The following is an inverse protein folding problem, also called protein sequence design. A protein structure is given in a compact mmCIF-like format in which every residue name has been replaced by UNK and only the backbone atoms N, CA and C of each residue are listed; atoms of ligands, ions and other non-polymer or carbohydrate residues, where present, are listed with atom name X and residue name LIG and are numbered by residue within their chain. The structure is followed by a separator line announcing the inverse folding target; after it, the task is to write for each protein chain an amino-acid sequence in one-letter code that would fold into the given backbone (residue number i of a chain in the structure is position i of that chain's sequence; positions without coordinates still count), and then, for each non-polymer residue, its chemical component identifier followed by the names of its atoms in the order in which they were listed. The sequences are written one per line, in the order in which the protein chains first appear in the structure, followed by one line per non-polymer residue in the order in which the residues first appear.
data_IF_439840450515
#
_entry.id   IF_439840450515
#
_cell.length_a   1.000
_cell.length_b   1.000
_cell.length_c   1.000
_cell.angle_alpha   90.00
_cell.angle_beta   90.00
_cell.angle_gamma   90.00
#
_symmetry.space_group_name_H-M   'P 1'
#
loop_
_entity.id
_entity.type
_entity.pdbx_description
1 polymer ?
#
# COMPACT_ATOMS: atom_id res chain seq x y z
N UNK A 1 -11.78 4.95 15.99
CA UNK A 1 -10.55 5.57 15.66
C UNK A 1 -10.33 5.38 13.73
N UNK A 2 -11.69 4.85 13.35
CA UNK A 2 -11.63 4.36 11.74
C UNK A 2 -12.39 5.56 11.21
N UNK A 3 -12.70 6.51 11.62
CA UNK A 3 -13.81 7.81 11.44
C UNK A 3 -13.41 8.45 9.81
N UNK A 4 -14.22 8.72 8.98
CA UNK A 4 -13.61 9.53 7.55
C UNK A 4 -14.43 10.68 7.89
N UNK A 5 -13.35 11.95 7.87
CA UNK A 5 -13.88 13.31 7.26
C UNK A 5 -13.73 13.93 6.16
N UNK A 6 -14.18 14.87 6.14
CA UNK A 6 -14.77 15.79 4.86
C UNK A 6 -13.50 16.62 4.68
N UNK A 7 -12.48 16.40 3.80
CA UNK A 7 -11.72 17.14 3.08
C UNK A 7 -11.70 17.70 2.25
N UNK A 8 -11.46 19.05 2.33
CA UNK A 8 -11.01 19.89 0.58
C UNK A 8 -9.75 19.41 -0.55
N UNK A 9 -10.30 19.27 -1.75
CA UNK A 9 -8.97 19.05 -2.17
C UNK A 9 -8.16 20.56 -2.56
N UNK A 10 -7.20 20.98 -2.06
CA UNK A 10 -6.42 21.99 -1.96
C UNK A 10 -5.50 22.38 -3.06
N UNK A 11 -5.19 21.41 -3.79
CA UNK A 11 -4.27 21.23 -4.88
C UNK A 11 -4.35 20.16 -5.40
N UNK A 12 -4.27 20.42 -7.35
CA UNK A 12 -4.15 18.94 -7.81
C UNK A 12 -2.97 19.12 -9.14
N UNK A 13 -2.41 18.48 -9.40
CA UNK A 13 -1.69 18.50 -10.40
C UNK A 13 -1.55 16.86 -10.89
N UNK A 14 -1.44 17.41 -12.65
CA UNK A 14 -1.52 16.24 -13.45
C UNK A 14 0.63 15.90 -13.40
N UNK A 15 0.26 14.59 -12.86
CA UNK A 15 1.86 14.29 -13.18
C UNK A 15 2.01 13.15 -14.09
N UNK A 16 1.33 13.16 -14.97
CA UNK A 16 1.59 12.13 -16.23
C UNK A 16 -0.21 12.11 -16.98
N UNK A 17 0.32 11.96 -18.42
CA UNK A 17 -1.35 11.82 -19.04
C UNK A 17 -2.28 10.81 -18.27
N UNK A 18 -2.19 9.81 -17.58
CA UNK A 18 -2.89 8.96 -16.83
C UNK A 18 -2.74 8.82 -15.18
N UNK A 19 -2.20 9.85 -15.05
CA UNK A 19 -1.73 10.25 -13.27
C UNK A 19 -2.16 11.54 -12.62
N UNK A 20 -2.54 11.95 -12.13
CA UNK A 20 -3.01 12.70 -10.71
C UNK A 20 -2.60 12.95 -9.57
N UNK A 21 -1.96 13.93 -8.83
CA UNK A 21 -1.46 14.21 -7.64
C UNK A 21 -2.45 15.43 -6.63
N UNK A 22 -2.89 14.84 -5.57
CA UNK A 22 -4.03 15.52 -4.67
C UNK A 22 -3.43 16.08 -3.35
N UNK A 23 -3.62 17.31 -3.01
CA UNK A 23 -3.38 17.42 -2.13
C UNK A 23 -4.91 18.30 -0.83
N UNK A 24 -4.53 18.01 0.31
CA UNK A 24 -5.70 18.12 1.07
C UNK A 24 -5.46 19.25 1.99
N UNK A 25 -6.41 19.99 1.96
CA UNK A 25 -6.26 20.89 3.26
C UNK A 25 -7.26 20.61 4.56
N UNK A 26 -6.03 20.35 6.09
CA UNK A 26 -6.40 19.59 6.90
C UNK A 26 -6.31 20.36 7.76
N UNK A 27 -7.82 20.71 8.19
CA UNK A 27 -8.26 21.40 9.81
C UNK A 27 -7.77 21.81 10.67
N UNK A 28 -7.59 22.55 11.45
CA UNK A 28 -6.71 22.57 12.65
C UNK A 28 -7.04 21.62 14.22
N UNK A 29 -8.07 21.68 13.91
CA UNK A 29 -8.77 20.62 14.69
C UNK A 29 -8.66 18.93 14.34
N UNK A 30 -8.24 18.83 13.32
CA UNK A 30 -8.12 17.79 12.65
C UNK A 30 -6.25 17.24 12.32
N UNK A 31 -5.65 18.50 12.51
CA UNK A 31 -4.25 18.62 12.65
C UNK A 31 -3.24 17.27 13.09
N UNK A 32 -3.66 17.12 14.34
CA UNK A 32 -3.37 15.79 15.23
C UNK A 32 -3.84 14.26 14.64
N UNK A 33 -4.95 14.15 13.79
CA UNK A 33 -5.23 12.94 13.45
C UNK A 33 -4.97 12.85 12.45
N UNK A 34 -3.98 13.53 11.55
CA UNK A 34 -3.40 13.21 10.24
C UNK A 34 -2.13 13.83 10.10
N UNK A 35 -1.03 13.51 11.32
CA UNK A 35 -0.02 13.06 11.47
C UNK A 35 0.54 12.09 11.07
N UNK A 36 1.30 12.05 9.89
CA UNK A 36 1.73 10.71 9.36
C UNK A 36 3.42 10.71 9.54
N UNK A 37 3.42 8.84 8.83
CA UNK A 37 4.81 8.38 8.85
C UNK A 37 5.05 8.54 7.72
N UNK A 38 6.70 8.76 6.73
CA UNK A 38 6.60 8.39 5.42
C UNK A 38 6.40 7.12 5.37
N UNK A 39 5.37 6.59 3.75
CA UNK A 39 5.61 5.28 3.28
C UNK A 39 3.83 5.11 3.96
N UNK A 40 3.35 5.84 5.03
CA UNK A 40 1.75 5.36 5.20
C UNK A 40 0.67 6.21 4.04
N UNK A 41 -0.69 5.21 4.06
CA UNK A 41 -1.39 5.58 3.49
C UNK A 41 -2.97 6.58 3.34
N UNK A 42 -3.72 7.15 2.91
CA UNK A 42 -5.00 7.54 3.17
C UNK A 42 -6.26 6.24 2.53
N UNK A 43 -7.16 6.53 3.06
CA UNK A 43 -8.07 5.62 2.52
C UNK A 43 -9.12 7.37 2.28
N UNK A 44 -9.07 7.10 0.91
CA UNK A 44 -10.36 7.80 0.37
C UNK A 44 -11.82 7.16 -0.51
N UNK A 45 -12.37 8.14 0.03
CA UNK A 45 -14.49 7.53 0.12
C UNK A 45 -14.84 8.76 -0.77
N UNK A 46 -16.15 8.45 -1.62
CA UNK A 46 -16.80 8.91 -2.51
C UNK A 46 -17.77 8.15 -3.38
N UNK A 47 -18.97 8.63 -3.45
CA UNK A 47 -20.70 8.00 -4.00
C UNK A 47 -20.15 8.22 -5.63
N UNK A 48 -19.64 7.09 -6.71
CA UNK A 48 -19.82 7.03 -7.64
C UNK A 48 -20.66 6.44 -8.35
N UNK A 49 -21.48 6.81 -9.26
CA UNK A 49 -22.98 6.36 -9.79
C UNK A 49 -23.94 5.91 -9.05
N UNK A 50 -24.20 6.27 -7.69
CA UNK A 50 -24.99 5.68 -6.28
C UNK A 50 -23.94 4.59 -5.63
N UNK A 51 -22.93 4.47 -6.05
CA UNK A 51 -22.24 3.21 -5.11
C UNK A 51 -21.15 3.75 -3.94
N UNK A 52 -20.81 3.48 -3.16
CA UNK A 52 -19.78 4.53 -2.31
C UNK A 52 -18.45 3.29 -2.87
N UNK A 53 -17.57 4.22 -3.03
CA UNK A 53 -16.46 3.60 -3.46
C UNK A 53 -15.38 4.00 -2.26
N UNK A 54 -14.89 3.49 -1.84
CA UNK A 54 -13.17 3.46 -0.64
C UNK A 54 -11.95 2.53 -1.37
N UNK A 55 -11.08 3.21 -1.55
CA UNK A 55 -9.53 3.20 -2.30
C UNK A 55 -8.40 3.88 -1.32
N UNK A 56 -7.51 2.87 -0.75
CA UNK A 56 -5.98 3.49 -0.48
C UNK A 56 -5.60 3.95 -1.12
N UNK A 57 -4.39 4.71 -0.86
CA UNK A 57 -3.57 5.65 -1.88
C UNK A 57 -2.29 6.25 -1.20
N UNK A 58 -0.90 5.58 -1.51
CA UNK A 58 0.01 5.75 -0.31
C UNK A 58 -0.03 7.49 -0.45
N UNK A 59 0.60 7.86 0.71
CA UNK A 59 1.05 9.43 0.69
C UNK A 59 2.26 9.51 0.00
N UNK A 60 2.30 10.61 -0.85
CA UNK A 60 3.45 11.01 -1.67
C UNK A 60 4.43 12.22 -1.64
N UNK A 61 4.06 13.13 -0.34
CA UNK A 61 4.59 13.96 0.10
C UNK A 61 5.74 13.35 1.36
N UNK A 62 6.87 13.90 1.73
CA UNK A 62 7.69 13.85 2.67
C UNK A 62 6.86 14.55 3.64
N UNK A 63 7.58 13.85 5.04
CA UNK A 63 6.44 14.37 6.26
C UNK A 63 7.13 15.93 6.50
N UNK A 64 7.85 16.69 6.29
CA UNK A 64 8.79 17.97 6.36
C UNK A 64 7.82 18.92 5.08
N UNK A 65 7.31 18.23 3.89
CA UNK A 65 6.53 18.97 3.42
C UNK A 65 5.44 19.57 3.34
N UNK A 66 5.07 19.57 4.82
CA UNK A 66 3.51 20.59 5.31
C UNK A 66 2.42 20.35 4.20
N UNK A 67 2.40 19.20 3.65
CA UNK A 67 1.18 19.01 2.80
C UNK A 67 0.62 17.32 2.39
N UNK A 68 -0.74 17.55 2.79
CA UNK A 68 -0.87 15.77 2.71
C UNK A 68 -1.37 15.95 1.41
N UNK A 69 -0.60 14.82 0.61
CA UNK A 69 -0.65 14.65 -0.71
C UNK A 69 -0.79 13.06 -1.08
N UNK A 70 -1.75 12.24 -2.04
CA UNK A 70 -1.85 11.42 -2.44
C UNK A 70 -1.71 11.38 -3.79
N UNK A 71 -1.09 10.19 -4.74
CA UNK A 71 -1.00 10.20 -6.19
C UNK A 71 -1.89 9.13 -6.53
N UNK A 72 -2.74 9.19 -7.77
CA UNK A 72 -4.09 8.47 -8.44
C UNK A 72 -3.51 8.25 -9.77
N UNK A 73 -2.95 6.85 -10.31
CA UNK A 73 -2.56 6.52 -11.63
C UNK A 73 -4.04 5.55 -11.93
N UNK A 74 -4.69 6.14 -13.24
CA UNK A 74 -5.64 5.51 -13.88
C UNK A 74 -5.09 3.97 -14.15
N UNK A 75 -5.97 3.24 -13.67
CA UNK A 75 -6.24 1.26 -14.14
C UNK A 75 -7.17 1.49 -15.00
N UNK A 76 -6.83 0.84 -15.94
CA UNK A 76 -7.74 0.13 -16.85
C UNK A 76 -8.87 -0.34 -16.01
N UNK A 77 -10.67 0.12 -16.63
CA UNK A 77 -11.58 0.12 -15.89
C UNK A 77 -11.87 0.06 -14.15
N UNK A 78 -11.01 1.02 -13.85
CA UNK A 78 -10.79 1.43 -12.60
C UNK A 78 -11.99 2.43 -12.16
N UNK A 79 -13.05 2.42 -11.33
CA UNK A 79 -13.98 3.19 -11.13
C UNK A 79 -13.22 4.39 -10.29
N UNK A 80 -12.59 4.06 -9.34
CA UNK A 80 -12.36 5.38 -8.46
C UNK A 80 -11.03 5.72 -9.09
N UNK A 81 -10.21 5.31 -10.09
CA UNK A 81 -9.24 5.51 -10.50
C UNK A 81 -9.72 6.81 -12.08
N UNK A 82 -10.65 6.42 -12.51
CA UNK A 82 -11.23 7.05 -13.86
C UNK A 82 -11.71 8.36 -13.22
N UNK A 83 -12.53 8.09 -12.21
CA UNK A 83 -13.28 9.18 -11.24
C UNK A 83 -12.62 10.62 -11.42
N UNK A 84 -11.27 10.10 -10.37
CA UNK A 84 -10.18 11.03 -9.73
C UNK A 84 -9.64 11.99 -10.78
N UNK A 85 -8.98 10.65 -11.87
CA UNK A 85 -8.56 11.52 -12.95
C UNK A 85 -9.65 12.53 -13.78
N UNK A 86 -10.70 11.88 -13.92
CA UNK A 86 -11.72 12.83 -15.32
C UNK A 86 -12.54 14.10 -14.42
N UNK A 87 -12.84 13.64 -13.06
CA UNK A 87 -13.82 14.70 -12.72
C UNK A 87 -13.46 15.28 -11.01
N UNK A 88 -12.08 14.93 -10.59
CA UNK A 88 -12.06 16.08 -9.46
C UNK A 88 -11.39 17.10 -9.82
N UNK A 89 -12.08 17.85 -8.98
CA UNK A 89 -11.26 19.44 -9.21
C UNK A 89 -10.91 20.20 -7.28
N UNK A 90 -10.09 21.16 -7.70
CA UNK A 90 -9.88 21.76 -6.62
C UNK A 90 -10.87 22.23 -5.96
N UNK A 91 -11.38 22.29 -4.79
CA UNK A 91 -12.09 22.54 -4.22
C UNK A 91 -13.48 21.44 -4.15
N UNK A 92 -12.96 20.49 -4.61
CA UNK A 92 -14.09 19.45 -4.30
C UNK A 92 -13.87 18.54 -2.90
N UNK A 93 -15.06 17.80 -2.34
CA UNK A 93 -14.87 17.63 -0.67
C UNK A 93 -14.67 15.80 -0.81
N UNK A 94 -14.04 15.28 -0.33
CA UNK A 94 -13.60 13.81 -0.17
C UNK A 94 -13.48 13.85 0.92
N UNK A 95 -14.19 12.18 1.35
CA UNK A 95 -14.12 11.86 2.40
C UNK A 95 -12.56 10.72 2.98
N UNK A 96 -12.15 11.48 3.61
CA UNK A 96 -10.52 10.94 4.03
C UNK A 96 -10.45 10.42 5.73
N UNK A 97 -10.25 8.64 5.74
CA UNK A 97 -9.81 7.98 6.58
C UNK A 97 -8.04 9.04 7.10
N UNK A 98 -7.99 8.99 8.43
CA UNK A 98 -6.61 9.51 8.93
C UNK A 98 -5.42 8.36 8.14
N UNK A 99 -4.48 8.75 8.31
CA UNK A 99 -3.01 7.94 7.60
C UNK A 99 -3.10 6.94 8.36
N UNK A 100 -2.89 5.31 7.61
CA UNK A 100 -2.24 4.25 8.33
C UNK A 100 -1.52 3.03 7.53
N UNK A 101 -1.03 1.93 7.70
CA UNK A 101 0.17 1.43 7.64
C UNK A 101 1.71 1.69 8.14
N UNK A 102 2.14 0.50 7.59
CA UNK A 102 3.10 0.41 8.50
C UNK A 102 4.62 0.16 7.51
N UNK A 103 4.45 0.67 6.31
CA UNK A 103 5.30 0.63 5.38
C UNK A 103 6.78 1.65 5.50
N UNK A 104 7.30 1.74 6.83
CA UNK A 104 8.27 2.38 7.29
C UNK A 104 9.02 1.96 8.50
N UNK A 105 10.02 2.66 8.79
CA UNK A 105 11.39 2.17 9.39
C UNK A 105 11.17 3.77 10.58
N UNK A 106 11.67 3.70 11.43
CA UNK A 106 11.91 4.34 12.36
C UNK A 106 13.28 5.33 11.71
N UNK A 107 13.26 6.68 12.13
CA UNK A 107 14.66 7.65 11.53
C UNK A 107 14.92 7.92 12.48
N UNK A 108 16.53 8.37 12.72
CA UNK A 108 17.33 8.86 13.40
C UNK A 108 18.08 9.54 12.76
N UNK A 109 18.27 11.05 13.49
CA UNK A 109 18.97 12.43 13.07
C UNK A 109 20.05 11.78 13.13
N UNK A 110 20.78 11.17 13.47
CA UNK A 110 22.10 10.93 13.94
C UNK A 110 22.77 9.81 13.38
N UNK A 111 21.81 9.02 12.68
CA UNK A 111 22.28 7.48 11.86
C UNK A 111 23.17 7.94 10.47
N UNK A 112 23.71 7.26 9.85
CA UNK A 112 24.68 7.22 8.81
C UNK A 112 23.89 6.04 8.20
N UNK A 113 22.92 5.97 7.69
CA UNK A 113 22.42 5.00 6.84
C UNK A 113 22.56 4.73 5.60
N UNK A 114 22.32 3.67 4.87
CA UNK A 114 21.79 3.41 3.35
C UNK A 114 20.93 2.99 2.80
N UNK A 115 20.60 2.89 2.40
CA UNK A 115 19.00 2.63 1.71
C UNK A 115 18.69 2.52 0.60
N UNK A 116 18.08 1.47 -0.19
CA UNK A 116 17.60 0.95 -1.19
C UNK A 116 16.04 1.04 -0.93
N UNK A 117 15.82 1.74 -2.14
CA UNK A 117 14.40 2.19 -3.17
C UNK A 117 14.25 1.74 -4.19
N UNK A 118 13.18 0.41 -4.33
CA UNK A 118 12.98 -0.29 -5.46
C UNK A 118 11.50 0.51 -5.59
N UNK A 119 10.84 0.72 -6.93
CA UNK A 119 10.46 1.11 -7.63
C UNK A 119 9.50 1.09 -8.78
N UNK A 120 8.29 0.76 -8.87
CA UNK A 120 7.77 0.57 -10.31
C UNK A 120 6.56 1.08 -10.56
N UNK A 121 6.29 1.96 -11.62
CA UNK A 121 5.11 2.94 -11.63
C UNK A 121 4.81 3.32 -10.53
N UNK A 122 3.24 3.06 -10.27
CA UNK A 122 2.64 4.31 -9.30
C UNK A 122 2.96 3.73 -7.79
N UNK A 123 3.79 2.43 -7.76
CA UNK A 123 4.92 2.24 -6.22
C UNK A 123 5.92 3.02 -5.81
N UNK A 124 6.02 4.28 -6.33
CA UNK A 124 6.69 5.69 -6.47
C UNK A 124 6.20 6.10 -5.51
N UNK A 125 4.83 6.37 -5.09
CA UNK A 125 4.21 7.33 -3.93
C UNK A 125 4.60 7.10 -2.60
N UNK A 126 4.64 5.45 -1.63
CA UNK A 126 5.15 5.33 -0.70
C UNK A 126 6.60 5.71 -1.03
N UNK A 127 7.37 4.87 -1.98
CA UNK A 127 8.76 5.47 -2.57
C UNK A 127 9.49 6.53 -1.94
N UNK A 128 8.61 7.81 -3.06
CA UNK A 128 9.16 8.93 -2.85
C UNK A 128 9.11 9.98 -1.42
N UNK A 129 7.90 9.38 -0.79
CA UNK A 129 7.51 9.95 0.94
C UNK A 129 8.68 9.45 1.79
N UNK A 130 9.14 8.31 1.66
CA UNK A 130 10.18 7.53 2.37
C UNK A 130 11.50 8.17 2.13
N UNK A 131 11.86 8.46 0.48
CA UNK A 131 12.95 9.18 0.60
C UNK A 131 12.98 10.71 0.67
N UNK A 132 12.33 11.59 0.27
CA UNK A 132 11.88 12.51 0.85
C UNK A 132 12.54 12.62 2.64
N UNK A 133 11.53 11.63 3.54
CA UNK A 133 11.60 11.77 4.61
C UNK A 133 12.48 11.53 5.54
N UNK A 134 13.50 10.83 4.68
CA UNK A 134 15.13 10.12 5.29
C UNK A 134 15.50 11.11 4.28
N UNK A 135 15.86 11.61 3.62
CA UNK A 135 16.86 12.19 3.02
C UNK A 135 17.07 14.01 3.62
N UNK A 136 15.49 14.39 4.66
CA UNK A 136 15.62 15.42 5.39
C UNK A 136 15.46 15.24 6.75
N UNK A 137 15.48 14.00 7.06
CA UNK A 137 15.49 13.50 8.75
C UNK A 137 16.98 13.11 9.00
N UNK A 138 17.89 12.32 8.29
CA UNK A 138 18.89 11.81 8.56
C UNK A 138 20.79 12.31 7.98
N UNK A 139 20.31 13.63 8.05
CA UNK A 139 21.60 14.52 7.23
C UNK A 139 22.87 13.57 6.82
N UNK A 140 23.06 12.56 7.24
CA UNK A 140 24.31 11.47 6.96
C UNK A 140 23.98 10.06 6.41
N UNK A 141 22.36 9.86 5.78
CA UNK A 141 22.09 8.89 5.46
C UNK A 141 22.65 9.58 3.55
N UNK A 142 22.38 7.79 2.96
CA UNK A 142 22.40 7.74 1.67
C UNK A 142 21.17 7.05 1.25
N UNK A 143 20.86 7.41 -0.35
CA UNK A 143 19.04 6.58 -0.64
C UNK A 143 19.90 6.07 -1.84
N UNK A 144 19.49 5.11 -2.33
CA UNK A 144 19.89 4.75 -3.95
C UNK A 144 18.19 4.52 -4.46
N UNK A 145 17.65 5.05 -4.81
CA UNK A 145 16.68 4.81 -5.72
C UNK A 145 16.57 4.08 -7.00
N UNK A 146 15.95 3.05 -7.35
CA UNK A 146 15.95 1.91 -8.26
C UNK A 146 14.60 2.50 -8.68
N UNK A 147 14.08 3.31 -9.80
CA UNK A 147 12.61 3.47 -10.50
C UNK A 147 12.26 3.37 -11.80
N UNK A 148 11.83 1.90 -12.04
CA UNK A 148 11.47 1.18 -13.24
C UNK A 148 9.89 1.79 -13.86
N UNK A 149 9.78 1.85 -15.10
CA UNK A 149 8.94 2.75 -15.63
C UNK A 149 8.93 2.04 -17.37
N UNK A 150 7.65 2.08 -18.32
CA UNK A 150 7.76 2.34 -19.07
C UNK A 150 8.36 3.24 -20.05
N UNK A 151 8.42 4.24 -19.71
CA UNK A 151 8.85 5.39 -20.62
C UNK A 151 9.01 6.74 -19.73
N UNK A 152 10.03 7.67 -20.39
CA UNK A 152 10.07 9.33 -19.53
C UNK A 152 8.84 9.78 -19.47
N UNK A 153 7.95 9.70 -20.52
CA UNK A 153 6.28 10.17 -20.45
C UNK A 153 5.64 9.51 -19.51
N UNK A 154 5.86 8.50 -18.97
CA UNK A 154 5.05 7.84 -18.51
C UNK A 154 5.82 7.58 -16.79
N UNK A 155 7.01 8.26 -16.24
CA UNK A 155 7.31 8.60 -15.03
C UNK A 155 6.67 9.00 -14.25
N UNK A 156 6.07 8.88 -13.35
CA UNK A 156 5.39 9.94 -11.99
C UNK A 156 6.50 10.76 -11.56
N UNK A 157 6.32 12.10 -10.80
CA UNK A 157 7.07 12.53 -9.98
C UNK A 157 8.91 12.84 -10.65
N UNK A 158 9.27 13.27 -11.96
CA UNK A 158 10.27 12.86 -12.68
C UNK A 158 10.85 13.91 -12.06
N UNK A 159 10.27 15.77 -12.84
CA UNK A 159 10.60 16.55 -12.32
C UNK A 159 11.04 16.58 -10.89
N UNK A 160 9.84 16.35 -9.88
CA UNK A 160 10.06 16.19 -8.34
C UNK A 160 11.72 15.16 -8.23
N UNK A 161 11.39 14.56 -8.83
CA UNK A 161 12.93 13.32 -8.02
C UNK A 161 13.97 13.74 -9.00
N UNK A 162 13.97 15.04 -9.98
CA UNK A 162 15.20 15.55 -10.65
C UNK A 162 15.50 16.48 -9.82
N UNK A 163 14.80 17.63 -8.69
CA UNK A 163 14.65 18.39 -7.56
C UNK A 163 15.34 17.88 -6.55
N UNK A 164 14.88 16.66 -6.12
CA UNK A 164 15.64 15.94 -4.68
C UNK A 164 16.88 15.81 -4.95
N UNK A 165 16.86 15.37 -6.66
CA UNK A 165 18.41 14.62 -6.56
C UNK A 165 19.38 16.02 -6.84
N UNK A 166 18.82 16.99 -7.03
CA UNK A 166 19.68 18.35 -7.05
C UNK A 166 19.79 18.88 -6.06
N UNK A 167 19.37 19.07 -4.96
CA UNK A 167 18.96 19.41 -3.52
C UNK A 167 20.08 18.37 -2.65
N UNK A 168 20.10 16.45 -2.96
CA UNK A 168 20.55 16.04 -2.03
C UNK A 168 21.71 15.44 -3.23
N UNK A 169 22.89 15.72 -3.97
CA UNK A 169 23.39 15.60 -5.16
C UNK A 169 24.46 13.95 -4.50
N UNK A 170 24.69 14.50 -3.82
CA UNK A 170 25.90 13.38 -3.06
C UNK A 170 24.92 12.04 -2.01
N UNK A 171 23.84 12.13 -1.98
CA UNK A 171 23.47 11.47 -0.78
C UNK A 171 22.05 11.05 -1.41
N UNK A 172 21.69 11.06 -2.74
CA UNK A 172 20.73 10.42 -3.17
C UNK A 172 21.59 10.17 -4.96
N UNK A 173 21.43 8.63 -5.00
CA UNK A 173 21.23 8.17 -6.44
C UNK A 173 20.37 7.30 -7.35
N UNK A 174 20.08 7.97 -8.23
CA UNK A 174 18.52 8.08 -8.70
C UNK A 174 18.96 6.99 -10.19
N UNK A 175 18.51 5.88 -10.32
CA UNK A 175 18.52 5.16 -11.56
C UNK A 175 17.42 4.69 -12.22
N UNK A 176 16.80 5.66 -13.39
CA UNK A 176 15.73 5.27 -13.80
C UNK A 176 16.37 3.57 -14.66
N UNK A 177 14.47 2.86 -14.93
CA UNK A 177 14.93 1.41 -15.80
C UNK A 177 13.57 1.92 -16.53
N UNK A 178 13.83 1.65 -17.90
CA UNK A 178 12.80 2.23 -18.81
C UNK A 178 12.31 0.98 -19.74
N UNK A 179 10.95 0.44 -20.26
CA UNK A 179 10.93 -0.80 -20.34
C UNK A 179 10.60 -0.54 -21.96
N UNK A 180 10.10 1.00 -22.31
CA UNK A 180 9.37 0.71 -23.74
C UNK A 180 10.15 1.90 -24.81
N UNK A 181 11.51 2.34 -23.68
CA UNK A 181 12.13 3.43 -24.29
C UNK A 181 14.06 3.50 -24.24
N UNK A 182 14.32 3.43 -25.09
CA UNK A 182 16.00 3.23 -25.02
C UNK A 182 16.67 4.24 -24.88
N UNK A 183 17.41 3.67 -23.60
CA UNK A 183 18.62 4.52 -22.93
C UNK A 183 19.75 4.26 -23.92
N UNK A 184 20.80 4.86 -23.57
CA UNK A 184 22.48 4.90 -24.25
C UNK A 184 22.64 3.90 -23.32
N UNK A 185 22.78 3.49 -22.09
CA UNK A 185 23.08 2.14 -21.20
C UNK A 185 22.08 1.04 -21.66
N UNK A 186 22.42 -0.19 -21.61
CA UNK A 186 22.07 -1.31 -21.91
C UNK A 186 21.15 -1.52 -20.84
N UNK A 187 21.93 -1.46 -19.20
CA UNK A 187 21.30 -2.06 -17.91
C UNK A 187 20.75 -1.61 -17.69
N UNK A 188 20.26 -0.19 -17.97
CA UNK A 188 18.79 0.94 -18.03
C UNK A 188 17.71 0.40 -18.58
N UNK A 189 18.11 -0.09 -19.82
CA UNK A 189 16.44 -0.70 -20.87
C UNK A 189 16.26 -2.05 -19.98
N UNK A 190 15.29 -2.46 -20.65
CA UNK A 190 14.09 -3.44 -20.00
C UNK A 190 13.36 -3.13 -18.80
N UNK A 191 12.79 -4.39 -17.68
CA UNK A 191 12.34 -4.65 -16.89
C UNK A 191 13.18 -4.69 -15.80
N UNK A 192 12.53 -4.06 -14.47
CA UNK A 192 13.53 -4.74 -13.52
C UNK A 192 13.66 -6.22 -13.13
N UNK A 193 14.46 -6.80 -13.16
CA UNK A 193 15.03 -8.47 -13.58
C UNK A 193 16.01 -8.72 -12.93
N UNK A 194 16.15 -10.06 -11.76
CA UNK A 194 17.39 -10.81 -11.05
C UNK A 194 18.67 -9.78 -11.28
N UNK A 195 18.75 -10.35 -12.77
CA UNK A 195 20.27 -9.82 -13.30
C UNK A 195 20.61 -8.43 -13.43
N UNK A 196 19.52 -7.96 -14.00
CA UNK A 196 19.75 -6.37 -13.55
C UNK A 196 19.80 -5.83 -11.82
N UNK A 197 19.25 -6.23 -11.36
CA UNK A 197 19.62 -6.25 -9.89
C UNK A 197 20.69 -6.71 -9.16
N UNK A 198 21.01 -7.85 -9.62
CA UNK A 198 22.35 -8.11 -9.44
C UNK A 198 23.62 -7.16 -9.66
N UNK A 199 23.49 -6.81 -11.11
CA UNK A 199 24.29 -5.64 -11.77
C UNK A 199 24.29 -4.61 -11.17
N UNK A 200 23.25 -3.87 -10.68
CA UNK A 200 23.13 -2.83 -10.34
C UNK A 200 23.28 -2.80 -8.52
N UNK A 201 22.96 -3.77 -7.74
CA UNK A 201 23.74 -3.92 -6.73
C UNK A 201 25.04 -3.92 -6.49
N UNK A 202 25.80 -4.63 -7.62
CA UNK A 202 27.12 -5.11 -7.17
C UNK A 202 27.84 -3.69 -7.22
N UNK A 203 27.27 -2.35 -8.31
CA UNK A 203 28.17 -1.22 -7.95
C UNK A 203 27.89 -0.05 -7.52
N UNK A 204 26.51 -0.53 -6.87
CA UNK A 204 26.05 1.13 -6.28
C UNK A 204 25.10 0.79 -5.00
N UNK A 205 25.51 -0.60 -4.25
CA UNK A 205 24.26 -1.17 -2.94
C UNK A 205 25.16 -2.21 -2.39
N UNK A 206 25.60 -1.74 -1.10
CA UNK A 206 26.26 -2.89 -0.01
C UNK A 206 24.85 -3.21 0.13
N UNK A 207 24.59 -4.19 -0.40
CA UNK A 207 23.30 -5.13 0.21
C UNK A 207 23.44 -5.91 1.42
N UNK A 208 24.39 -5.84 1.99
CA UNK A 208 24.90 -6.44 3.64
C UNK A 208 25.00 -5.92 4.70
N UNK A 209 24.93 -4.68 4.10
CA UNK A 209 24.85 -3.56 5.35
C UNK A 209 23.71 -2.25 5.14
N UNK A 210 22.31 -2.68 4.48
CA UNK A 210 21.56 -2.03 3.89
C UNK A 210 20.78 -1.39 5.94
N UNK A 211 20.31 -0.36 5.69
CA UNK A 211 19.75 -0.11 6.82
C UNK A 211 18.42 -0.20 6.92
N UNK A 212 17.76 -0.14 5.49
CA UNK A 212 16.41 -0.47 4.91
C UNK A 212 16.64 -0.45 3.70
N UNK A 213 15.83 -1.64 2.61
CA UNK A 213 15.07 -1.46 1.89
C UNK A 213 13.55 -1.70 1.74
N UNK A 214 13.49 -0.91 0.84
CA UNK A 214 11.58 -0.45 0.76
C UNK A 214 11.39 -0.56 -0.44
N UNK A 215 9.97 -1.65 -0.93
CA UNK A 215 10.07 -2.49 -2.53
C UNK A 215 8.24 -2.34 -2.78
N UNK A 216 8.43 -1.47 -4.04
CA UNK A 216 6.84 -1.21 -3.86
C UNK A 216 6.74 -1.18 -5.65
N UNK A 217 5.97 -2.17 -5.96
CA UNK A 217 5.64 -2.46 -7.44
C UNK A 217 4.65 -3.56 -7.87
N UNK A 218 4.79 -4.28 -8.97
CA UNK A 218 4.35 -5.48 -9.14
C UNK A 218 4.50 -6.35 -8.53
N UNK A 219 3.99 -7.78 -8.17
CA UNK A 219 3.65 -8.49 -7.33
C UNK A 219 5.01 -9.48 -7.48
N UNK A 220 5.21 -9.22 -8.52
CA UNK A 220 6.43 -10.64 -9.39
C UNK A 220 8.10 -9.68 -8.98
N UNK A 221 8.03 -8.95 -9.48
CA UNK A 221 9.27 -7.79 -9.37
C UNK A 221 9.51 -7.58 -7.59
N UNK A 222 8.64 -7.75 -7.11
CA UNK A 222 8.45 -7.23 -5.74
C UNK A 222 9.11 -8.27 -4.69
N UNK A 223 8.44 -9.41 -4.78
CA UNK A 223 9.06 -10.97 -4.43
C UNK A 223 10.41 -11.26 -4.62
N UNK A 224 10.72 -10.87 -6.16
CA UNK A 224 11.88 -11.18 -6.39
C UNK A 224 12.82 -10.36 -6.09
N UNK A 225 13.27 -9.21 -5.68
CA UNK A 225 13.99 -8.23 -5.14
C UNK A 225 13.68 -8.66 -3.64
N UNK A 226 13.30 -8.87 -3.00
CA UNK A 226 12.81 -8.90 -1.45
C UNK A 226 13.58 -10.46 -1.75
N UNK A 227 13.53 -11.65 -2.35
CA UNK A 227 14.45 -13.16 -2.26
C UNK A 227 15.68 -12.97 -2.52
N UNK A 228 15.66 -11.72 -3.63
CA UNK A 228 17.02 -11.89 -3.53
C UNK A 228 18.67 -10.78 -2.74
N UNK A 229 17.33 -9.97 -2.55
CA UNK A 229 17.94 -8.79 -0.97
C UNK A 229 18.20 -10.23 0.28
N UNK A 230 17.75 -11.08 0.54
CA UNK A 230 17.68 -12.31 1.66
C UNK A 230 18.65 -13.01 1.39
N UNK A 231 19.01 -13.86 -0.06
CA UNK A 231 20.02 -14.35 -0.94
C UNK A 231 21.43 -13.89 -0.43
N UNK A 232 21.18 -12.39 -0.92
CA UNK A 232 22.69 -11.68 -0.58
C UNK A 232 23.07 -11.33 0.42
N UNK A 233 22.24 -11.59 2.06
CA UNK A 233 22.25 -11.34 3.23
C UNK A 233 22.06 -10.42 3.85
N UNK A 234 20.92 -9.62 2.72
CA UNK A 234 20.55 -8.06 4.03
C UNK A 234 19.63 -8.93 4.91
N UNK A 235 19.70 -8.74 6.16
CA UNK A 235 18.83 -8.64 7.19
C UNK A 235 17.81 -8.66 6.75
N UNK A 236 16.47 -9.83 7.43
CA UNK A 236 15.27 -9.31 7.11
C UNK A 236 14.07 -8.43 7.58
N UNK A 237 14.31 -8.31 8.87
CA UNK A 237 14.05 -7.07 9.72
C UNK A 237 14.21 -5.63 8.67
N UNK A 238 15.23 -5.63 7.99
CA UNK A 238 15.76 -4.64 7.10
C UNK A 238 14.92 -4.10 5.79
N UNK A 239 14.47 -5.67 5.63
CA UNK A 239 13.60 -5.28 3.69
C UNK A 239 12.03 -5.40 4.35
N UNK A 240 11.40 -4.06 3.87
CA UNK A 240 10.02 -3.77 3.72
C UNK A 240 9.33 -3.78 2.32
N UNK A 241 8.50 -4.39 1.95
CA UNK A 241 7.44 -3.94 0.92
C UNK A 241 6.57 -3.41 1.23
N UNK A 242 5.37 -3.21 0.01
CA UNK A 242 4.36 -3.08 -0.11
C UNK A 242 3.39 -3.42 -1.10
N UNK A 243 2.51 -3.98 -1.25
CA UNK A 243 1.68 -4.57 -2.62
C UNK A 243 0.37 -3.25 -2.92
N UNK A 244 0.12 -2.72 -4.01
CA UNK A 244 -1.23 -2.25 -4.09
C UNK A 244 -1.85 -3.63 -4.46
N UNK A 245 -1.75 -4.25 -4.97
CA UNK A 245 -3.21 -6.15 -5.20
C UNK A 245 -1.86 -6.61 -5.45
N UNK A 246 -3.05 -7.77 -4.75
CA UNK A 246 -2.47 -9.09 -4.92
C UNK A 246 -3.10 -9.83 -6.07
N UNK A 247 -2.55 -10.98 -6.64
CA UNK A 247 -2.83 -11.84 -7.93
C UNK A 247 -4.14 -12.66 -7.09
N UNK A 248 -5.18 -12.57 -7.01
CA UNK A 248 -5.86 -13.28 -6.31
C UNK A 248 -5.91 -14.66 -6.93
N UNK A 249 -5.89 -15.66 -5.98
CA UNK A 249 -6.05 -16.90 -6.29
C UNK A 249 -7.42 -17.82 -6.76
N UNK A 250 -7.55 -17.70 -8.53
CA UNK A 250 -8.76 -17.65 -9.10
C UNK A 250 -9.30 -19.32 -9.12
N UNK A 251 -8.54 -19.86 -8.75
CA UNK A 251 -8.53 -21.90 -8.46
C UNK A 251 -9.35 -21.88 -7.05
N UNK A 252 -8.62 -20.96 -6.01
CA UNK A 252 -9.24 -21.49 -4.79
C UNK A 252 -10.92 -20.94 -4.69
N UNK A 253 -10.79 -19.56 -5.70
CA UNK A 253 -12.41 -19.04 -5.81
C UNK A 253 -13.04 -19.98 -6.49
N UNK A 254 -12.76 -20.32 -7.33
CA UNK A 254 -13.58 -21.57 -8.35
C UNK A 254 -13.82 -22.97 -7.45
N UNK A 255 -13.03 -23.17 -6.71
CA UNK A 255 -13.35 -24.71 -5.84
C UNK A 255 -14.14 -24.09 -4.54
N UNK A 256 -14.16 -22.82 -4.01
CA UNK A 256 -15.71 -22.28 -3.44
C UNK A 256 -16.82 -22.26 -3.55
N UNK A 257 -16.96 -21.71 -5.13
CA UNK A 257 -17.83 -22.20 -6.08
C UNK A 257 -18.71 -22.95 -5.92
N UNK A 258 -17.60 -24.02 -6.60
CA UNK A 258 -18.35 -25.95 -6.73
C UNK A 258 -18.48 -26.19 -5.22
N UNK A 259 -17.68 -25.47 -3.65
CA UNK A 259 -18.06 -26.26 -2.84
C UNK A 259 -19.46 -25.51 -2.03
N UNK A 260 -20.09 -24.83 -2.87
CA UNK A 260 -21.46 -23.58 -2.07
C UNK A 260 -22.52 -24.39 -1.89
N UNK A 261 -22.77 -25.32 -2.99
CA UNK A 261 -23.95 -25.84 -2.70
C UNK A 261 -24.22 -27.14 -1.55
N UNK A 262 -23.25 -27.34 -0.80
CA UNK A 262 -23.18 -28.26 -0.09
C UNK A 262 -22.46 -27.95 1.36
N UNK A 263 -21.97 -26.38 1.17
CA UNK A 263 -21.36 -26.18 2.78
C UNK A 263 -22.25 -25.82 3.86
N UNK A 264 -21.62 -26.35 4.95
CA UNK A 264 -22.70 -26.12 6.31
C UNK A 264 -22.69 -25.17 6.55
N UNK A 265 -23.52 -24.28 7.80
CA UNK A 265 -23.45 -23.17 8.04
C UNK A 265 -22.88 -22.80 9.35
N UNK A 266 -22.08 -21.79 9.44
CA UNK A 266 -21.40 -21.00 10.55
C UNK A 266 -22.37 -19.97 11.00
N UNK A 267 -22.32 -19.88 12.58
CA UNK A 267 -22.52 -18.73 12.77
C UNK A 267 -21.55 -17.64 13.12
N UNK A 268 -21.27 -16.50 12.73
CA UNK A 268 -20.38 -15.63 12.66
C UNK A 268 -21.15 -14.40 13.58
N UNK A 269 -20.00 -14.32 15.05
CA UNK A 269 -20.20 -13.23 15.35
C UNK A 269 -18.96 -12.18 15.47
N UNK A 270 -19.19 -11.10 15.11
CA UNK A 270 -18.54 -9.73 14.91
C UNK A 270 -18.63 -8.66 15.76
N UNK A 271 -17.24 -8.21 16.52
CA UNK A 271 -17.46 -7.60 17.97
C UNK A 271 -16.87 -6.01 17.24
N UNK A 272 -17.33 -4.99 17.73
CA UNK A 272 -17.05 -3.64 16.67
C UNK A 272 -17.58 -2.81 17.66
N UNK A 273 -16.39 -1.70 18.01
CA UNK A 273 -16.74 -0.58 18.81
C UNK A 273 -17.75 -1.10 20.23
N UNK A 274 -17.59 -2.28 20.65
CA UNK A 274 -18.09 -2.44 22.18
C UNK A 274 -19.03 -3.46 21.61
N UNK A 275 -19.78 -3.72 20.39
CA UNK A 275 -21.22 -4.23 19.82
C UNK A 275 -21.04 -5.50 19.33
N UNK A 276 -21.48 -6.34 19.60
CA UNK A 276 -21.82 -7.39 18.88
C UNK A 276 -22.50 -7.83 17.72
N UNK A 277 -22.21 -8.45 16.91
CA UNK A 277 -23.51 -8.51 15.58
C UNK A 277 -23.35 -9.81 15.16
N UNK A 278 -24.42 -10.81 15.14
CA UNK A 278 -24.62 -12.19 14.60
C UNK A 278 -25.14 -12.59 13.41
N UNK A 279 -24.81 -13.20 12.43
CA UNK A 279 -25.21 -13.72 11.45
C UNK A 279 -24.58 -15.09 10.71
N UNK A 280 -25.55 -15.56 9.98
CA UNK A 280 -25.27 -16.99 9.48
C UNK A 280 -24.50 -16.66 8.35
N UNK A 281 -23.90 -17.49 7.91
CA UNK A 281 -22.50 -17.65 6.68
C UNK A 281 -22.31 -19.21 5.91
N UNK A 282 -22.85 -19.66 4.87
CA UNK A 282 -22.46 -21.02 4.77
C UNK A 282 -20.73 -20.53 4.58
N UNK A 283 -20.31 -21.90 4.59
CA UNK A 283 -18.98 -22.06 5.12
C UNK A 283 -18.11 -21.95 3.80
N UNK A 284 -16.88 -21.13 3.65
CA UNK A 284 -16.23 -21.34 2.80
C UNK A 284 -16.63 -20.98 1.18
N UNK A 285 -17.61 -19.92 1.34
CA UNK A 285 -18.65 -19.30 0.20
C UNK A 285 -18.31 -17.44 -0.18
N UNK A 286 -18.41 -17.57 0.95
CA UNK A 286 -18.07 -15.50 1.14
C UNK A 286 -17.27 -15.30 2.38
N UNK A 287 -16.39 -13.69 1.75
CA UNK A 287 -15.97 -13.26 3.49
C UNK A 287 -16.62 -13.22 4.12
N UNK A 288 -15.72 -13.04 4.98
CA UNK A 288 -16.84 -12.29 6.62
C UNK A 288 -16.73 -10.91 6.49
N UNK A 289 -16.06 -9.91 5.44
CA UNK A 289 -16.25 -8.30 5.18
C UNK A 289 -17.31 -8.51 4.57
N UNK A 290 -17.86 -8.67 3.33
CA UNK A 290 -18.78 -8.81 2.79
C UNK A 290 -19.74 -9.28 3.78
N UNK A 291 -20.21 -10.42 3.94
CA UNK A 291 -21.09 -10.74 4.41
C UNK A 291 -21.60 -9.63 5.80
N UNK A 292 -20.48 -9.48 6.74
CA UNK A 292 -21.22 -8.75 8.11
C UNK A 292 -21.84 -7.41 7.22
N UNK A 293 -21.14 -6.48 6.18
CA UNK A 293 -21.14 -5.35 5.76
C UNK A 293 -22.90 -5.68 4.90
N UNK A 294 -23.29 -6.25 4.55
CA UNK A 294 -24.52 -7.27 3.87
C UNK A 294 -25.27 -7.16 4.92
N UNK A 295 -25.19 -7.93 6.02
CA UNK A 295 -26.14 -7.70 7.78
C UNK A 295 -25.93 -6.58 7.99
N UNK A 296 -25.14 -5.12 8.22
CA UNK A 296 -24.97 -3.80 8.74
C UNK A 296 -24.12 -3.95 9.48
N UNK A 297 -23.08 -4.76 9.90
CA UNK A 297 -21.98 -4.90 10.95
C UNK A 297 -21.35 -2.86 10.84
N UNK A 298 -21.00 -2.62 8.94
CA UNK A 298 -20.44 -1.48 9.06
C UNK A 298 -18.72 -1.91 9.22
N UNK A 299 -18.32 -2.95 9.36
CA UNK A 299 -17.18 -3.64 9.47
C UNK A 299 -16.11 -2.63 8.14
N UNK A 300 -14.86 -2.46 8.89
CA UNK A 300 -13.50 -1.41 8.16
C UNK A 300 -12.75 -2.26 7.16
N UNK A 301 -13.03 -1.33 6.11
CA UNK A 301 -12.56 -1.87 4.96
C UNK A 301 -11.88 -0.99 3.79
N UNK A 302 -11.03 -0.93 3.11
CA UNK A 302 -10.62 -0.07 2.02
C UNK A 302 -10.43 -0.96 0.38
N UNK A 303 -8.85 -1.78 0.35
CA UNK A 303 -8.61 -2.00 -0.37
C UNK A 303 -9.60 -3.50 -0.65
N UNK A 304 -10.25 -3.83 0.00
CA UNK A 304 -10.68 -5.69 0.01
C UNK A 304 -9.48 -6.83 -1.05
N UNK A 305 -8.40 -6.48 -0.98
CA UNK A 305 -7.49 -7.22 -1.55
C UNK A 305 -6.51 -7.88 -0.97
N UNK A 306 -6.84 -7.79 0.16
CA UNK A 306 -5.47 -8.46 1.40
C UNK A 306 -4.23 -7.75 1.59
N UNK A 307 -4.36 -6.33 1.28
CA UNK A 307 -2.77 -5.51 0.98
C UNK A 307 -2.90 -4.59 1.96
N UNK A 308 -3.94 -3.98 2.83
CA UNK A 308 -4.48 -2.51 3.19
C UNK A 308 -4.27 -2.94 4.91
N UNK A 309 -4.26 -3.60 5.20
CA UNK A 309 -4.35 -4.37 6.51
C UNK A 309 -5.96 -3.16 7.37
N UNK A 310 -6.69 -2.49 6.66
CA UNK A 310 -7.64 -1.80 7.30
C UNK A 310 -9.12 -2.41 7.96
N UNK A 311 -8.95 -3.92 7.14
CA UNK A 311 -10.03 -4.96 8.29
C UNK A 311 -9.92 -5.78 8.83
N UNK A 312 -8.47 -5.63 9.79
CA UNK A 312 -7.87 -6.48 10.22
C UNK A 312 -8.52 -6.81 11.83
N UNK A 313 -8.68 -8.03 11.94
CA UNK A 313 -9.60 -8.14 13.48
C UNK A 313 -8.55 -9.61 13.59
N UNK A 314 -9.29 -9.66 15.23
CA UNK A 314 -8.55 -10.87 15.86
C UNK A 314 -9.59 -11.92 15.87
N UNK A 315 -9.03 -13.49 15.55
CA UNK A 315 -9.71 -14.53 15.92
C UNK A 315 -10.49 -15.11 17.15
N UNK A 316 -11.53 -14.42 17.61
CA UNK A 316 -11.27 -14.91 19.19
C UNK A 316 -11.72 -16.70 18.82
N UNK A 317 -12.68 -17.39 18.54
CA UNK A 317 -13.26 -18.47 18.58
C UNK A 317 -13.39 -19.25 17.60
N UNK A 318 -13.14 -20.24 16.96
CA UNK A 318 -13.15 -20.96 15.55
C UNK A 318 -12.29 -20.96 14.87
N UNK A 319 -12.19 -21.06 13.76
CA UNK A 319 -11.45 -21.09 12.51
C UNK A 319 -12.12 -20.66 10.72
N UNK A 320 -10.84 -19.75 10.46
CA UNK A 320 -11.32 -19.16 9.34
C UNK A 320 -9.68 -19.78 8.26
N UNK A 321 -10.56 -19.73 6.45
CA UNK A 321 -9.20 -20.07 5.72
C UNK A 321 -9.12 -18.86 5.36
N UNK A 322 -7.98 -18.49 5.01
CA UNK A 322 -7.46 -16.54 5.03
C UNK A 322 -6.77 -16.82 3.64
N UNK A 323 -7.50 -16.56 2.67
CA UNK A 323 -6.82 -16.48 0.74
C UNK A 323 -5.26 -15.82 0.90
N UNK A 324 -5.12 -14.58 1.26
CA UNK A 324 -4.23 -13.53 1.16
C UNK A 324 -4.05 -12.73 2.32
N UNK A 325 -2.68 -13.03 2.83
CA UNK A 325 -2.15 -12.70 4.24
C UNK A 325 -1.56 -11.17 4.19
N UNK A 326 -0.93 -10.81 2.94
CA UNK A 326 0.24 -9.89 2.28
C UNK A 326 0.34 -8.73 3.71
N UNK A 327 -1.13 -7.84 3.78
CA UNK A 327 -1.21 -7.04 4.91
C UNK A 327 -1.07 -7.39 6.49
N UNK A 328 -0.55 -8.61 6.27
CA UNK A 328 -0.39 -8.68 8.57
C UNK A 328 1.47 -9.62 7.99
N UNK A 329 1.83 -9.32 9.27
CA UNK A 329 3.42 -9.52 9.18
C UNK A 329 3.08 -11.08 9.87
N UNK A 330 4.04 -12.10 9.82
CA UNK A 330 4.14 -13.30 10.08
C UNK A 330 3.78 -13.44 11.96
N UNK A 331 4.22 -12.72 12.55
CA UNK A 331 3.38 -12.18 13.98
C UNK A 331 2.31 -12.07 14.27
N UNK A 332 1.63 -11.70 13.33
CA UNK A 332 0.34 -11.20 13.75
C UNK A 332 -0.16 -12.65 13.18
N UNK A 333 -0.02 -13.07 12.09
CA UNK A 333 -0.95 -14.03 11.43
C UNK A 333 -0.86 -15.28 12.49
N UNK A 334 0.35 -15.70 13.46
CA UNK A 334 0.68 -16.39 14.70
C UNK A 334 -0.03 -16.12 16.10
N UNK A 335 -0.24 -14.37 15.84
CA UNK A 335 -1.46 -14.27 17.48
C UNK A 335 -2.27 -14.02 16.68
N UNK A 336 -3.23 -14.60 15.30
CA UNK A 336 -4.28 -15.11 15.43
C UNK A 336 -5.10 -13.97 14.99
N UNK A 337 -4.57 -13.10 13.99
CA UNK A 337 -5.20 -11.81 13.65
C UNK A 337 -5.74 -12.24 12.09
N UNK A 338 -6.47 -12.08 11.34
CA UNK A 338 -6.75 -12.34 9.75
C UNK A 338 -6.97 -10.46 8.90
N UNK A 339 -7.37 -11.18 8.13
CA UNK A 339 -8.01 -9.86 7.74
C UNK A 339 -9.45 -10.13 6.58
N UNK A 340 -10.49 -9.46 7.61
CA UNK A 340 -11.45 -10.34 7.34
C UNK A 340 -12.37 -10.20 5.71
N UNK A 341 -11.74 -9.68 4.99
CA UNK A 341 -11.73 -9.20 3.39
C UNK A 341 -11.38 -10.11 2.65
N UNK A 342 -10.60 -11.57 3.42
CA UNK A 342 -9.98 -12.64 2.78
C UNK A 342 -9.86 -13.99 3.55
N UNK A 343 -11.27 -13.53 4.65
CA UNK A 343 -11.39 -14.59 5.57
C UNK A 343 -12.29 -15.35 5.48
N UNK A 344 -12.62 -16.53 4.64
CA UNK A 344 -13.88 -17.55 4.56
C UNK A 344 -14.25 -18.32 5.82
N UNK A 345 -15.13 -18.84 6.41
CA UNK A 345 -15.03 -19.41 7.74
C UNK A 345 -14.96 -20.97 7.06
N UNK A 346 -14.74 -21.70 8.53
CA UNK A 346 -14.62 -23.07 8.04
C UNK A 346 -14.40 -24.29 9.05
N UNK A 347 -15.41 -23.44 10.29
CA UNK A 347 -15.74 -23.91 11.57
C UNK A 347 -17.30 -23.66 11.53
N UNK A 348 -17.87 -24.19 12.23
CA UNK A 348 -19.49 -23.98 12.55
C UNK A 348 -19.86 -22.63 13.59
N UNK A 349 -19.10 -22.22 14.52
CA UNK A 349 -18.93 -20.92 14.68
C UNK A 349 -17.73 -19.97 14.65
N UNK A 350 -17.52 -18.74 14.76
CA UNK A 350 -16.40 -18.04 14.12
C UNK A 350 -16.87 -16.61 14.95
N UNK A 351 -16.00 -15.82 15.80
CA UNK A 351 -16.33 -14.92 16.57
C UNK A 351 -14.80 -13.94 15.99
N UNK A 352 -15.24 -12.71 15.65
CA UNK A 352 -14.23 -11.82 15.13
C UNK A 352 -14.17 -10.53 16.07
N UNK A 353 -12.97 -9.94 16.50
CA UNK A 353 -13.07 -9.10 17.23
C UNK A 353 -12.51 -8.12 16.78
N UNK A 354 -13.00 -7.01 16.47
CA UNK A 354 -12.06 -5.43 15.42
C UNK A 354 -11.67 -4.69 16.12
N UNK A 355 -11.68 -4.66 17.49
CA UNK A 355 -11.39 -3.23 18.80
C UNK A 355 -9.77 -4.21 19.64
N UNK A 356 -9.09 -5.20 19.10
CA UNK A 356 -8.22 -5.63 19.29
C UNK A 356 -7.40 -5.61 18.07
N UNK A 357 -7.20 -4.50 17.23
CA UNK A 357 -6.21 -4.48 16.52
C UNK A 357 -4.95 -3.20 16.75
#
# INVERSE_FOLDING_TARGET
MNQFHSLTVSDLRRETRDSISLAFDIPEDLAQSYQFKQGQFLTLRTQIDGQEVRRSYSICSGVQDNEMRVAIKRVPDGLFSTFANDSINIGDVLEVMPPLGHFYSELDPVRHGDYLLVAAGSGITPILSIAKTTLATEPHSKVTLLYGNRSTSSTMFRDQLADLKNTYMDRLNLIFVLSREQQDIDLYNGHIDEDKCRALFARWVDVKNLDGAFICGPQSMTEMVKDLLKESGTPEENIHFELFAAEGNERKREQRAQAAANADMSEITVIRDGHAMSFELKQNTENVLNAGNEHGADLPFSCRAGVCSTCKCKVIEGEVDMDISIGLEDYEVEAGYVLSCQSYPVSKKVVLDFDQV
#
